data_IF_224981246968
#
_entry.id   IF_224981246968
#
_cell.length_a   1.000
_cell.length_b   1.000
_cell.length_c   1.000
_cell.angle_alpha   90.00
_cell.angle_beta   90.00
_cell.angle_gamma   90.00
#
_symmetry.space_group_name_H-M   'P 1'
#
loop_
_entity.id
_entity.type
_entity.pdbx_description
1 polymer ?
2 polymer ?
3 non-polymer ?
4 non-polymer ?
5 water ?
#
# COMPACT_ATOMS: atom_id res chain seq x y z
N UNK A 9 16.04 -10.75 15.40
CA UNK A 9 16.04 -9.59 14.50
C UNK A 9 14.64 -9.20 14.05
N UNK A 10 13.61 -9.90 14.56
CA UNK A 10 12.26 -9.59 14.18
C UNK A 10 11.73 -10.42 13.02
N UNK A 11 10.51 -10.10 12.61
CA UNK A 11 9.83 -10.85 11.56
C UNK A 11 9.20 -9.88 10.57
N UNK A 12 9.01 -10.36 9.36
CA UNK A 12 8.45 -9.57 8.27
C UNK A 12 7.30 -10.34 7.66
N UNK A 13 6.21 -9.62 7.37
CA UNK A 13 5.06 -10.17 6.68
C UNK A 13 4.99 -9.60 5.29
N UNK A 14 4.93 -10.46 4.29
CA UNK A 14 4.92 -9.98 2.91
C UNK A 14 4.06 -10.89 2.06
N UNK A 15 3.78 -10.44 0.84
CA UNK A 15 3.03 -11.22 -0.14
C UNK A 15 3.64 -11.04 -1.52
N UNK A 16 3.80 -12.15 -2.25
CA UNK A 16 4.47 -12.17 -3.55
C UNK A 16 3.48 -12.62 -4.61
N UNK A 17 3.31 -11.81 -5.65
CA UNK A 17 2.35 -12.16 -6.69
C UNK A 17 2.96 -11.76 -8.04
N UNK A 18 2.38 -12.29 -9.12
CA UNK A 18 2.85 -11.96 -10.46
C UNK A 18 1.65 -11.70 -11.35
N UNK A 19 1.58 -10.49 -11.90
CA UNK A 19 0.62 -10.09 -12.92
C UNK A 19 1.16 -10.53 -14.29
N UNK A 20 0.67 -11.69 -14.75
CA UNK A 20 1.07 -12.23 -16.06
C UNK A 20 0.61 -11.33 -17.20
N UNK A 21 -0.56 -10.72 -17.06
CA UNK A 21 -1.05 -9.81 -18.10
C UNK A 21 -0.04 -8.70 -18.38
N UNK A 22 0.64 -8.21 -17.35
CA UNK A 22 1.55 -7.09 -17.51
C UNK A 22 3.01 -7.42 -17.20
N UNK A 23 3.33 -8.68 -16.90
CA UNK A 23 4.71 -9.08 -16.61
C UNK A 23 5.27 -8.29 -15.43
N UNK A 24 4.48 -8.21 -14.36
CA UNK A 24 4.79 -7.41 -13.19
C UNK A 24 4.91 -8.32 -11.98
N UNK A 25 6.10 -8.34 -11.37
CA UNK A 25 6.27 -8.94 -10.06
C UNK A 25 5.73 -7.98 -9.01
N UNK A 26 4.85 -8.47 -8.14
CA UNK A 26 4.15 -7.63 -7.18
C UNK A 26 4.63 -8.02 -5.79
N UNK A 27 5.26 -7.08 -5.08
CA UNK A 27 5.84 -7.33 -3.77
C UNK A 27 5.02 -6.54 -2.75
N UNK A 28 4.22 -7.23 -1.97
CA UNK A 28 3.52 -6.51 -0.91
C UNK A 28 4.30 -6.57 0.38
N UNK A 29 4.62 -5.42 0.97
CA UNK A 29 5.29 -5.33 2.26
C UNK A 29 4.21 -4.95 3.28
N UNK A 30 3.76 -5.91 4.08
CA UNK A 30 2.63 -5.64 4.98
C UNK A 30 3.11 -4.99 6.27
N UNK A 31 3.95 -5.70 7.01
CA UNK A 31 4.34 -5.23 8.31
C UNK A 31 5.58 -5.99 8.77
N UNK A 32 6.22 -5.44 9.80
CA UNK A 32 7.26 -6.12 10.52
C UNK A 32 6.87 -6.14 11.99
N UNK A 33 7.36 -7.14 12.72
CA UNK A 33 7.00 -7.27 14.12
C UNK A 33 8.25 -7.63 14.93
N UNK A 34 8.24 -7.21 16.19
CA UNK A 34 9.25 -7.63 17.17
C UNK A 34 10.66 -7.24 16.73
N UNK A 35 10.77 -6.07 16.11
CA UNK A 35 12.08 -5.59 15.69
C UNK A 35 12.93 -5.23 16.90
N UNK A 36 14.23 -5.36 16.79
CA UNK A 36 15.11 -4.86 17.85
C UNK A 36 15.10 -3.34 17.88
N UNK A 37 15.42 -2.81 19.06
CA UNK A 37 15.43 -1.37 19.31
C UNK A 37 16.82 -0.80 19.03
N UNK A 38 16.90 0.16 18.10
CA UNK A 38 18.16 0.76 17.72
C UNK A 38 18.31 2.21 18.19
N UNK A 39 17.27 2.82 18.75
CA UNK A 39 17.30 4.17 19.29
C UNK A 39 17.24 4.16 20.81
N UNK A 40 17.79 5.19 21.43
CA UNK A 40 17.57 5.39 22.85
C UNK A 40 16.07 5.51 23.10
N UNK A 41 15.62 4.99 24.24
CA UNK A 41 14.19 4.91 24.48
C UNK A 41 13.55 3.63 24.03
N UNK A 42 14.33 2.67 23.55
CA UNK A 42 13.83 1.33 23.29
C UNK A 42 12.94 1.22 22.07
N UNK A 43 13.27 1.91 20.99
CA UNK A 43 12.48 1.85 19.77
C UNK A 43 13.39 1.99 18.56
N UNK A 44 12.78 1.96 17.38
CA UNK A 44 13.47 2.09 16.10
C UNK A 44 12.61 2.92 15.16
N UNK A 45 13.17 3.24 13.98
CA UNK A 45 12.47 4.01 12.94
C UNK A 45 12.55 3.25 11.63
N UNK A 46 11.83 2.14 11.53
CA UNK A 46 12.07 1.20 10.43
C UNK A 46 11.52 1.65 9.08
N UNK A 47 12.26 1.31 8.03
CA UNK A 47 11.72 1.30 6.69
C UNK A 47 12.27 0.06 6.00
N UNK A 48 11.69 -0.30 4.86
CA UNK A 48 12.11 -1.48 4.12
C UNK A 48 12.62 -1.04 2.74
N UNK A 49 13.80 -1.54 2.37
CA UNK A 49 14.36 -1.39 1.04
C UNK A 49 14.07 -2.66 0.27
N UNK A 50 13.56 -2.51 -0.97
CA UNK A 50 13.11 -3.63 -1.77
C UNK A 50 13.71 -3.53 -3.16
N UNK A 51 14.42 -4.58 -3.58
CA UNK A 51 15.07 -4.60 -4.88
C UNK A 51 15.34 -6.05 -5.26
N UNK A 52 15.74 -6.25 -6.53
CA UNK A 52 16.00 -7.58 -7.07
C UNK A 52 17.48 -7.78 -7.34
N UNK A 53 18.02 -8.87 -6.80
CA UNK A 53 19.27 -9.43 -7.28
C UNK A 53 18.98 -10.22 -8.53
N UNK A 54 19.96 -10.34 -9.44
CA UNK A 54 21.33 -9.82 -9.33
C UNK A 54 21.55 -8.45 -10.01
N UNK A 55 20.56 -7.92 -10.70
CA UNK A 55 20.79 -6.75 -11.55
C UNK A 55 20.68 -5.43 -10.79
N UNK A 56 19.80 -5.37 -9.77
CA UNK A 56 19.72 -4.25 -8.84
C UNK A 56 19.45 -2.92 -9.54
N UNK A 57 18.61 -2.96 -10.59
CA UNK A 57 18.41 -1.77 -11.43
C UNK A 57 17.30 -0.84 -10.92
N UNK A 58 16.52 -1.27 -9.94
CA UNK A 58 15.43 -0.47 -9.38
C UNK A 58 15.33 -0.82 -7.92
N UNK A 59 15.28 0.19 -7.06
CA UNK A 59 15.08 -0.02 -5.63
C UNK A 59 13.86 0.79 -5.18
N UNK A 60 13.07 0.21 -4.30
CA UNK A 60 11.98 0.92 -3.66
C UNK A 60 12.25 0.98 -2.16
N UNK A 61 11.66 1.97 -1.51
CA UNK A 61 11.72 2.07 -0.07
C UNK A 61 10.33 2.43 0.44
N UNK A 62 9.87 1.72 1.47
CA UNK A 62 8.66 2.14 2.17
C UNK A 62 8.88 3.49 2.83
N UNK A 63 7.77 4.09 3.25
CA UNK A 63 7.84 5.20 4.18
C UNK A 63 8.57 4.79 5.43
N UNK A 64 9.15 5.78 6.11
CA UNK A 64 9.75 5.60 7.41
C UNK A 64 8.66 5.63 8.47
N UNK A 65 8.64 4.62 9.35
CA UNK A 65 7.66 4.54 10.43
C UNK A 65 8.38 4.84 11.73
N UNK A 66 8.11 6.00 12.30
CA UNK A 66 8.94 6.53 13.37
C UNK A 66 8.53 5.93 14.71
N UNK A 67 9.54 5.57 15.52
CA UNK A 67 9.35 5.12 16.91
C UNK A 67 8.39 3.93 17.00
N UNK A 68 8.71 2.87 16.28
CA UNK A 68 7.91 1.66 16.38
C UNK A 68 8.76 0.43 16.09
N UNK A 69 8.52 -0.62 16.85
CA UNK A 69 9.12 -1.91 16.56
C UNK A 69 8.14 -2.83 15.84
N UNK A 70 6.96 -2.33 15.49
CA UNK A 70 5.93 -3.13 14.84
C UNK A 70 5.27 -2.30 13.73
N UNK A 71 6.04 -1.89 12.73
CA UNK A 71 5.50 -1.01 11.70
C UNK A 71 4.57 -1.76 10.76
N UNK A 72 3.46 -1.12 10.41
CA UNK A 72 2.55 -1.67 9.41
C UNK A 72 2.69 -0.82 8.16
N UNK A 73 3.47 -1.32 7.21
CA UNK A 73 3.77 -0.52 6.02
C UNK A 73 2.61 -0.52 5.04
N UNK A 74 2.00 -1.67 4.81
CA UNK A 74 0.89 -1.83 3.87
C UNK A 74 1.18 -1.12 2.54
N UNK A 75 2.35 -1.40 1.97
CA UNK A 75 2.77 -0.92 0.65
C UNK A 75 3.03 -2.05 -0.34
N UNK A 76 2.89 -1.73 -1.62
CA UNK A 76 3.11 -2.73 -2.65
C UNK A 76 3.98 -2.12 -3.73
N UNK A 77 5.03 -2.86 -4.14
CA UNK A 77 5.96 -2.40 -5.16
C UNK A 77 5.91 -3.36 -6.34
N UNK A 78 6.12 -2.83 -7.54
CA UNK A 78 6.01 -3.65 -8.72
C UNK A 78 7.32 -3.58 -9.49
N UNK A 79 7.74 -4.72 -10.05
CA UNK A 79 8.94 -4.80 -10.88
C UNK A 79 8.55 -5.41 -12.22
N UNK A 80 8.85 -4.70 -13.31
CA UNK A 80 8.71 -5.25 -14.66
C UNK A 80 9.78 -6.32 -14.86
N UNK A 81 9.37 -7.59 -14.85
CA UNK A 81 10.29 -8.71 -14.97
C UNK A 81 9.66 -9.65 -16.00
N UNK A 82 10.28 -9.84 -17.16
CA UNK A 82 9.75 -10.81 -18.12
C UNK A 82 9.69 -12.20 -17.48
N UNK A 83 8.64 -12.93 -17.84
CA UNK A 83 8.36 -14.21 -17.20
C UNK A 83 9.54 -15.15 -17.28
N UNK A 84 10.26 -15.16 -18.40
CA UNK A 84 11.35 -16.12 -18.53
C UNK A 84 12.56 -15.72 -17.68
N UNK A 85 12.64 -14.46 -17.27
CA UNK A 85 13.71 -13.97 -16.42
C UNK A 85 13.38 -14.02 -14.94
N UNK A 86 12.12 -14.26 -14.59
CA UNK A 86 11.74 -14.16 -13.18
C UNK A 86 12.47 -15.19 -12.34
N UNK A 87 12.65 -16.40 -12.86
CA UNK A 87 13.30 -17.44 -12.09
C UNK A 87 14.78 -17.20 -11.82
N UNK A 88 15.41 -16.25 -12.51
CA UNK A 88 16.77 -15.86 -12.23
C UNK A 88 16.92 -14.80 -11.15
N UNK A 89 15.83 -14.24 -10.64
CA UNK A 89 15.90 -13.15 -9.67
C UNK A 89 15.90 -13.68 -8.24
N UNK A 90 16.35 -12.82 -7.32
CA UNK A 90 16.21 -13.02 -5.89
C UNK A 90 15.68 -11.72 -5.31
N UNK A 91 14.52 -11.79 -4.65
CA UNK A 91 13.94 -10.61 -4.03
C UNK A 91 14.66 -10.34 -2.72
N UNK A 92 15.06 -9.10 -2.50
CA UNK A 92 15.63 -8.65 -1.24
C UNK A 92 14.65 -7.70 -0.57
N UNK A 93 14.35 -7.98 0.69
CA UNK A 93 13.54 -7.11 1.54
C UNK A 93 14.39 -6.80 2.77
N UNK A 94 14.97 -5.60 2.82
CA UNK A 94 15.96 -5.25 3.83
C UNK A 94 15.40 -4.16 4.72
N UNK A 95 15.36 -4.42 6.03
CA UNK A 95 14.75 -3.51 7.00
C UNK A 95 15.85 -2.67 7.62
N UNK A 96 15.73 -1.37 7.52
CA UNK A 96 16.71 -0.43 8.01
C UNK A 96 16.12 0.42 9.12
N UNK A 97 17.00 0.92 9.98
CA UNK A 97 16.61 1.90 10.95
C UNK A 97 16.95 3.29 10.43
N UNK A 98 15.95 4.14 10.25
CA UNK A 98 16.20 5.50 9.77
C UNK A 98 16.83 6.33 10.88
N UNK A 99 17.77 7.22 10.51
CA UNK A 99 18.27 8.18 11.47
C UNK A 99 18.48 9.51 10.75
N UNK A 100 18.21 10.60 11.45
CA UNK A 100 18.18 11.91 10.81
C UNK A 100 19.58 12.42 10.47
N UNK A 101 20.61 11.99 11.20
CA UNK A 101 21.97 12.50 11.05
C UNK A 101 22.99 11.43 10.74
N UNK A 102 22.85 10.24 11.31
CA UNK A 102 23.85 9.19 11.18
C UNK A 102 23.52 8.26 10.01
N UNK A 103 24.35 7.24 9.85
CA UNK A 103 24.10 6.24 8.83
C UNK A 103 22.90 5.38 9.25
N UNK A 104 22.17 4.88 8.26
CA UNK A 104 21.04 4.01 8.56
C UNK A 104 21.53 2.58 8.75
N UNK A 105 21.39 2.07 9.97
CA UNK A 105 21.83 0.73 10.28
C UNK A 105 20.82 -0.27 9.73
N UNK A 106 21.31 -1.37 9.15
CA UNK A 106 20.43 -2.45 8.76
C UNK A 106 20.02 -3.21 10.01
N UNK A 107 18.75 -3.58 10.09
CA UNK A 107 18.23 -4.37 11.19
C UNK A 107 18.35 -5.83 10.81
N UNK A 108 17.72 -6.20 9.70
CA UNK A 108 17.83 -7.53 9.16
C UNK A 108 17.19 -7.55 7.79
N UNK A 109 17.24 -8.71 7.16
CA UNK A 109 16.73 -8.80 5.82
C UNK A 109 16.19 -10.19 5.58
N UNK A 110 15.36 -10.31 4.55
CA UNK A 110 14.93 -11.63 4.13
C UNK A 110 14.96 -11.65 2.61
N UNK A 111 15.62 -12.66 2.06
CA UNK A 111 15.76 -12.76 0.62
C UNK A 111 14.96 -13.94 0.10
N UNK A 112 14.29 -13.74 -1.02
CA UNK A 112 13.47 -14.79 -1.60
C UNK A 112 14.03 -15.16 -2.97
N UNK A 113 14.66 -16.33 -3.13
CA UNK A 113 15.09 -16.77 -4.46
C UNK A 113 13.89 -17.21 -5.30
N UNK A 114 13.73 -16.56 -6.46
CA UNK A 114 12.58 -16.81 -7.30
C UNK A 114 12.62 -18.20 -7.94
N UNK A 115 13.79 -18.84 -7.97
CA UNK A 115 13.89 -20.17 -8.57
C UNK A 115 13.30 -21.25 -7.66
N UNK A 116 12.70 -20.87 -6.54
CA UNK A 116 11.89 -21.77 -5.72
C UNK A 116 10.45 -21.31 -5.60
N UNK A 117 10.17 -20.03 -5.81
CA UNK A 117 8.78 -19.56 -5.82
C UNK A 117 8.09 -20.07 -7.07
N UNK A 118 6.92 -20.67 -6.90
CA UNK A 118 6.16 -21.24 -7.99
C UNK A 118 5.07 -20.32 -8.52
N UNK A 119 4.56 -19.43 -7.67
CA UNK A 119 3.30 -18.72 -7.86
C UNK A 119 2.13 -19.65 -8.10
N UNK A 120 2.34 -20.96 -7.89
CA UNK A 120 1.23 -21.87 -7.71
C UNK A 120 0.32 -21.47 -6.58
N UNK A 121 0.82 -20.67 -5.63
CA UNK A 121 -0.01 -20.08 -4.59
C UNK A 121 0.51 -18.70 -4.21
N UNK A 122 -0.42 -17.81 -3.86
CA UNK A 122 -0.12 -16.49 -3.33
C UNK A 122 -0.72 -16.38 -1.94
N UNK A 123 0.12 -16.05 -0.97
CA UNK A 123 -0.24 -16.00 0.44
C UNK A 123 0.48 -14.82 1.10
N UNK A 124 0.00 -14.45 2.28
CA UNK A 124 0.69 -13.50 3.13
C UNK A 124 1.52 -14.30 4.12
N UNK A 125 2.83 -14.13 4.07
CA UNK A 125 3.75 -15.01 4.78
C UNK A 125 4.56 -14.21 5.80
N UNK A 126 4.76 -14.79 6.97
CA UNK A 126 5.68 -14.25 7.95
C UNK A 126 7.02 -14.97 7.82
N UNK A 127 8.10 -14.21 7.88
CA UNK A 127 9.44 -14.79 7.92
C UNK A 127 10.28 -14.10 8.99
N UNK A 128 11.14 -14.87 9.66
CA UNK A 128 12.17 -14.32 10.52
C UNK A 128 13.19 -13.56 9.69
N UNK A 129 13.43 -12.31 10.04
CA UNK A 129 14.49 -11.56 9.37
C UNK A 129 15.85 -12.19 9.69
N UNK A 130 16.82 -12.03 8.78
CA UNK A 130 18.12 -12.65 8.93
C UNK A 130 19.22 -11.61 8.75
N UNK A 131 20.42 -11.91 9.27
CA UNK A 131 21.53 -10.96 9.19
C UNK A 131 21.97 -10.72 7.75
N UNK B 5 2.82 -0.18 -17.14
CA UNK B 5 1.86 0.73 -17.76
C UNK B 5 0.43 0.35 -17.45
N UNK B 6 -0.33 1.30 -16.93
CA UNK B 6 -1.74 1.13 -16.61
C UNK B 6 -2.65 1.63 -17.73
N UNK B 7 -2.29 1.44 -19.01
CA UNK B 7 -3.11 2.00 -20.08
C UNK B 7 -4.50 1.38 -20.10
N UNK B 8 -4.64 0.15 -19.63
CA UNK B 8 -5.90 -0.59 -19.63
C UNK B 8 -6.74 -0.33 -18.38
N UNK B 9 -6.16 0.25 -17.33
CA UNK B 9 -6.86 0.33 -16.05
C UNK B 9 -8.03 1.28 -16.17
N UNK B 10 -9.19 0.87 -15.66
CA UNK B 10 -10.32 1.77 -15.56
C UNK B 10 -10.83 1.72 -14.13
N UNK B 11 -11.07 2.90 -13.55
CA UNK B 11 -11.53 3.06 -12.18
C UNK B 11 -12.65 4.06 -12.20
N UNK B 12 -13.81 3.68 -11.63
CA UNK B 12 -15.03 4.46 -11.71
C UNK B 12 -15.60 4.58 -10.31
N UNK B 13 -15.53 5.78 -9.74
CA UNK B 13 -16.06 6.07 -8.40
C UNK B 13 -17.51 6.52 -8.46
N UNK B 14 -18.21 6.32 -7.35
CA UNK B 14 -19.53 6.91 -7.14
C UNK B 14 -19.80 6.96 -5.65
N UNK B 15 -20.87 7.67 -5.27
CA UNK B 15 -21.30 7.70 -3.89
C UNK B 15 -21.15 9.05 -3.22
N UNK B 16 -20.52 10.02 -3.89
CA UNK B 16 -20.36 11.34 -3.32
C UNK B 16 -21.67 12.07 -3.13
N UNK B 17 -21.56 13.23 -2.52
CA UNK B 17 -22.76 13.99 -2.21
C UNK B 17 -22.45 15.00 -1.12
N UNK B 18 -23.53 15.63 -0.64
CA UNK B 18 -23.43 16.62 0.40
C UNK B 18 -23.76 15.98 1.74
N UNK B 19 -22.91 16.23 2.73
CA UNK B 19 -23.04 15.64 4.06
C UNK B 19 -23.04 16.76 5.09
N UNK B 20 -23.93 16.66 6.09
CA UNK B 20 -23.84 17.54 7.24
C UNK B 20 -22.73 17.03 8.16
N UNK B 21 -22.07 17.91 8.91
CA UNK B 21 -21.03 17.45 9.83
C UNK B 21 -21.57 16.38 10.78
N UNK B 22 -20.78 15.34 10.97
CA UNK B 22 -21.18 14.20 11.76
C UNK B 22 -21.90 13.10 10.99
N UNK B 23 -22.34 13.37 9.76
CA UNK B 23 -23.00 12.38 8.94
C UNK B 23 -22.05 11.39 8.31
N UNK B 24 -22.62 10.48 7.51
CA UNK B 24 -21.92 9.34 6.91
C UNK B 24 -22.15 9.30 5.41
N UNK B 25 -21.20 8.68 4.71
CA UNK B 25 -21.26 8.48 3.28
C UNK B 25 -20.46 7.23 2.97
N UNK B 26 -20.89 6.47 1.96
CA UNK B 26 -20.10 5.34 1.46
C UNK B 26 -19.81 5.50 -0.01
N UNK B 27 -18.53 5.54 -0.36
CA UNK B 27 -18.08 5.55 -1.74
C UNK B 27 -17.83 4.12 -2.24
N UNK B 28 -18.01 3.92 -3.53
CA UNK B 28 -17.60 2.67 -4.13
C UNK B 28 -16.86 2.97 -5.41
N UNK B 29 -16.16 1.95 -5.89
CA UNK B 29 -15.36 2.12 -7.09
C UNK B 29 -15.34 0.80 -7.84
N UNK B 30 -15.66 0.87 -9.12
CA UNK B 30 -15.60 -0.28 -10.01
C UNK B 30 -14.28 -0.25 -10.77
N UNK B 31 -13.54 -1.36 -10.72
CA UNK B 31 -12.23 -1.45 -11.32
C UNK B 31 -12.24 -2.49 -12.44
N UNK B 32 -11.64 -2.13 -13.58
CA UNK B 32 -11.52 -3.05 -14.71
C UNK B 32 -10.17 -2.82 -15.37
N UNK B 33 -9.77 -3.78 -16.20
CA UNK B 33 -8.59 -3.67 -17.03
C UNK B 33 -7.29 -4.13 -16.41
N UNK B 34 -7.33 -4.79 -15.26
CA UNK B 34 -6.14 -5.31 -14.59
C UNK B 34 -6.58 -6.33 -13.56
N UNK B 35 -5.68 -7.26 -13.16
CA UNK B 35 -6.07 -8.28 -12.17
C UNK B 35 -6.27 -7.67 -10.79
N UNK B 36 -7.46 -7.08 -10.60
CA UNK B 36 -7.80 -6.32 -9.39
C UNK B 36 -7.37 -7.01 -8.11
N UNK B 37 -7.66 -8.31 -8.00
CA UNK B 37 -7.42 -9.01 -6.75
C UNK B 37 -5.94 -9.12 -6.41
N UNK B 38 -5.05 -8.87 -7.37
CA UNK B 38 -3.61 -8.92 -7.07
C UNK B 38 -3.07 -7.60 -6.55
N UNK B 39 -3.80 -6.50 -6.69
CA UNK B 39 -3.25 -5.18 -6.38
C UNK B 39 -3.76 -4.65 -5.05
N UNK B 40 -2.84 -4.10 -4.27
CA UNK B 40 -3.23 -3.16 -3.24
C UNK B 40 -4.01 -2.02 -3.89
N UNK B 41 -4.99 -1.47 -3.17
CA UNK B 41 -5.83 -0.38 -3.65
C UNK B 41 -5.89 0.74 -2.62
N UNK B 42 -6.12 1.96 -3.09
CA UNK B 42 -6.11 3.12 -2.18
C UNK B 42 -7.25 4.05 -2.51
N UNK B 43 -7.66 4.81 -1.49
CA UNK B 43 -8.41 6.04 -1.70
C UNK B 43 -7.47 7.20 -1.42
N UNK B 44 -7.56 8.22 -2.27
CA UNK B 44 -6.80 9.45 -2.13
C UNK B 44 -7.78 10.59 -2.32
N UNK B 45 -7.38 11.80 -1.92
CA UNK B 45 -8.33 12.89 -2.03
C UNK B 45 -7.58 14.18 -2.31
N UNK B 46 -8.29 15.16 -2.85
CA UNK B 46 -7.76 16.50 -3.00
C UNK B 46 -8.78 17.50 -2.52
N UNK B 47 -8.47 18.14 -1.40
CA UNK B 47 -9.29 19.15 -0.78
C UNK B 47 -9.05 20.50 -1.45
N UNK B 48 -10.00 21.42 -1.34
CA UNK B 48 -9.76 22.78 -1.85
C UNK B 48 -8.49 23.35 -1.24
N UNK B 49 -7.58 23.81 -2.10
CA UNK B 49 -6.38 24.48 -1.64
C UNK B 49 -5.24 23.59 -1.19
N UNK B 50 -5.32 22.28 -1.43
CA UNK B 50 -4.27 21.36 -1.00
C UNK B 50 -3.89 20.43 -2.14
N UNK B 51 -2.71 19.83 -2.01
CA UNK B 51 -2.29 18.82 -2.96
C UNK B 51 -3.12 17.55 -2.81
N UNK B 52 -2.85 16.60 -3.70
CA UNK B 52 -3.38 15.26 -3.53
C UNK B 52 -2.81 14.65 -2.25
N UNK B 53 -3.67 14.00 -1.48
CA UNK B 53 -3.24 13.37 -0.24
C UNK B 53 -3.79 11.96 -0.13
N UNK B 54 -3.00 11.11 0.49
CA UNK B 54 -3.41 9.75 0.76
C UNK B 54 -4.50 9.72 1.83
N UNK B 55 -5.48 8.84 1.64
CA UNK B 55 -6.54 8.62 2.63
C UNK B 55 -6.42 7.25 3.26
N UNK B 56 -6.33 6.20 2.43
CA UNK B 56 -6.36 4.85 3.00
C UNK B 56 -5.84 3.87 1.95
N UNK B 57 -5.24 2.77 2.41
CA UNK B 57 -4.83 1.68 1.52
C UNK B 57 -5.34 0.36 2.07
N UNK B 58 -5.74 -0.54 1.18
CA UNK B 58 -6.10 -1.89 1.57
C UNK B 58 -5.24 -2.88 0.78
N UNK B 59 -4.75 -3.91 1.47
CA UNK B 59 -3.95 -4.95 0.84
C UNK B 59 -4.76 -5.70 -0.22
N UNK B 60 -4.04 -6.37 -1.12
CA UNK B 60 -4.71 -7.17 -2.15
C UNK B 60 -5.67 -8.17 -1.53
N UNK B 61 -5.28 -8.78 -0.40
CA UNK B 61 -6.12 -9.77 0.25
C UNK B 61 -7.36 -9.15 0.88
N UNK B 62 -7.36 -7.85 1.11
CA UNK B 62 -8.41 -7.23 1.91
C UNK B 62 -8.18 -7.35 3.40
N UNK B 63 -7.08 -7.97 3.84
CA UNK B 63 -6.87 -8.19 5.27
C UNK B 63 -6.23 -7.01 6.00
N UNK B 64 -5.45 -6.18 5.34
CA UNK B 64 -4.73 -5.11 6.03
C UNK B 64 -5.16 -3.76 5.50
N UNK B 65 -5.47 -2.85 6.42
CA UNK B 65 -5.99 -1.53 6.11
C UNK B 65 -5.14 -0.51 6.85
N UNK B 66 -4.76 0.57 6.18
CA UNK B 66 -4.05 1.67 6.84
C UNK B 66 -4.75 2.96 6.46
N UNK B 67 -4.62 3.98 7.31
CA UNK B 67 -5.42 5.20 7.24
C UNK B 67 -4.55 6.40 7.57
N UNK B 68 -4.77 7.51 6.84
CA UNK B 68 -4.08 8.73 7.22
C UNK B 68 -4.62 9.21 8.57
N UNK B 69 -3.74 9.90 9.31
CA UNK B 69 -4.02 10.16 10.72
C UNK B 69 -5.35 10.86 10.92
N UNK B 70 -5.71 11.77 10.02
CA UNK B 70 -6.88 12.58 10.24
C UNK B 70 -8.18 11.84 10.01
N UNK B 71 -8.16 10.64 9.42
CA UNK B 71 -9.38 9.86 9.22
C UNK B 71 -9.40 8.57 10.03
N UNK B 72 -8.34 8.26 10.77
CA UNK B 72 -8.31 7.03 11.57
C UNK B 72 -9.52 6.97 12.51
N UNK B 73 -10.09 5.77 12.62
CA UNK B 73 -11.29 5.57 13.42
C UNK B 73 -12.57 5.99 12.74
N UNK B 74 -12.51 6.89 11.77
CA UNK B 74 -13.74 7.37 11.16
C UNK B 74 -14.04 6.75 9.81
N UNK B 75 -13.00 6.44 9.04
CA UNK B 75 -13.19 5.84 7.73
C UNK B 75 -12.88 4.36 7.80
N UNK B 76 -13.55 3.59 6.95
CA UNK B 76 -13.23 2.18 6.77
C UNK B 76 -13.09 1.86 5.29
N UNK B 77 -11.99 1.22 4.91
CA UNK B 77 -11.81 0.79 3.52
C UNK B 77 -12.14 -0.69 3.41
N UNK B 78 -12.74 -1.08 2.27
CA UNK B 78 -13.09 -2.48 2.07
C UNK B 78 -12.99 -2.80 0.58
N UNK B 79 -12.91 -4.08 0.26
CA UNK B 79 -12.87 -4.49 -1.14
C UNK B 79 -13.63 -5.78 -1.30
N UNK B 80 -14.12 -5.99 -2.52
CA UNK B 80 -14.75 -7.25 -2.92
C UNK B 80 -14.00 -7.71 -4.17
N UNK B 81 -13.11 -8.69 -3.99
CA UNK B 81 -12.32 -9.15 -5.13
C UNK B 81 -13.16 -9.95 -6.12
N UNK B 82 -14.30 -10.51 -5.70
CA UNK B 82 -15.15 -11.23 -6.65
C UNK B 82 -15.84 -10.26 -7.61
N UNK B 83 -16.16 -9.05 -7.16
CA UNK B 83 -16.82 -8.07 -8.01
C UNK B 83 -15.92 -6.92 -8.42
N UNK B 84 -14.63 -6.98 -8.11
CA UNK B 84 -13.65 -5.94 -8.51
C UNK B 84 -14.11 -4.56 -8.09
N UNK B 85 -14.48 -4.43 -6.82
CA UNK B 85 -15.03 -3.20 -6.28
C UNK B 85 -14.28 -2.81 -5.02
N UNK B 86 -14.06 -1.52 -4.87
CA UNK B 86 -13.42 -0.92 -3.71
C UNK B 86 -14.44 -0.03 -3.01
N UNK B 87 -14.40 0.02 -1.67
CA UNK B 87 -15.35 0.82 -0.91
C UNK B 87 -14.61 1.71 0.08
N UNK B 88 -15.22 2.85 0.40
CA UNK B 88 -14.77 3.68 1.52
C UNK B 88 -16.00 4.10 2.32
N UNK B 89 -16.12 3.59 3.55
CA UNK B 89 -17.18 4.05 4.43
C UNK B 89 -16.62 5.21 5.22
N UNK B 90 -17.31 6.35 5.17
CA UNK B 90 -16.88 7.53 5.91
C UNK B 90 -17.94 7.90 6.93
N UNK B 91 -17.57 7.78 8.20
CA UNK B 91 -18.44 8.14 9.31
C UNK B 91 -17.91 9.41 9.97
N UNK B 92 -18.79 10.05 10.75
CA UNK B 92 -18.41 11.21 11.55
C UNK B 92 -17.66 12.25 10.72
N UNK B 93 -18.24 12.58 9.57
CA UNK B 93 -17.56 13.42 8.62
C UNK B 93 -17.42 14.84 9.16
N UNK B 94 -16.30 15.48 8.84
CA UNK B 94 -15.81 16.80 9.26
C UNK B 94 -15.79 17.73 8.05
N UNK B 95 -16.00 19.04 8.26
CA UNK B 95 -15.95 19.95 7.10
C UNK B 95 -14.62 19.87 6.37
N UNK B 96 -13.52 19.60 7.08
CA UNK B 96 -12.20 19.45 6.46
C UNK B 96 -12.13 18.26 5.53
N UNK B 97 -13.06 17.31 5.64
CA UNK B 97 -13.07 16.17 4.73
C UNK B 97 -13.62 16.51 3.35
N UNK B 98 -14.06 17.74 3.11
CA UNK B 98 -14.54 18.13 1.80
C UNK B 98 -13.40 18.00 0.80
N UNK B 99 -13.64 17.27 -0.29
CA UNK B 99 -12.59 16.98 -1.25
C UNK B 99 -13.18 16.18 -2.40
N UNK B 100 -12.43 16.14 -3.49
CA UNK B 100 -12.66 15.13 -4.52
C UNK B 100 -11.96 13.86 -4.05
N UNK B 101 -12.70 12.78 -3.95
CA UNK B 101 -12.15 11.49 -3.56
C UNK B 101 -11.93 10.64 -4.80
N UNK B 102 -10.78 9.99 -4.87
CA UNK B 102 -10.40 9.15 -6.00
C UNK B 102 -10.06 7.77 -5.51
N UNK B 103 -10.54 6.76 -6.21
CA UNK B 103 -9.97 5.45 -6.05
C UNK B 103 -8.64 5.40 -6.80
N UNK B 104 -7.74 4.55 -6.32
CA UNK B 104 -6.42 4.55 -6.94
C UNK B 104 -5.82 3.16 -6.86
N UNK B 105 -5.06 2.81 -7.89
CA UNK B 105 -4.46 1.49 -8.01
C UNK B 105 -3.09 1.50 -7.34
N UNK B 106 -2.87 0.56 -6.41
CA UNK B 106 -1.61 0.47 -5.70
C UNK B 106 -1.68 1.10 -4.31
N UNK B 107 -0.55 1.00 -3.60
CA UNK B 107 -0.33 1.80 -2.41
C UNK B 107 0.11 3.19 -2.83
N UNK B 108 0.27 4.08 -1.85
CA UNK B 108 0.38 5.50 -2.15
C UNK B 108 1.60 5.81 -3.01
N UNK B 109 1.36 6.55 -4.08
CA UNK B 109 2.37 7.20 -4.89
C UNK B 109 1.70 8.40 -5.52
N UNK B 110 2.40 9.53 -5.56
CA UNK B 110 1.80 10.77 -6.04
C UNK B 110 1.25 10.63 -7.46
N UNK B 111 1.86 9.78 -8.28
CA UNK B 111 1.47 9.61 -9.67
C UNK B 111 0.65 8.33 -9.91
N UNK B 112 0.16 7.70 -8.86
CA UNK B 112 -0.60 6.46 -9.04
C UNK B 112 -1.81 6.69 -9.92
N UNK B 113 -2.22 5.64 -10.63
CA UNK B 113 -3.39 5.71 -11.49
C UNK B 113 -4.65 5.90 -10.65
N UNK B 114 -5.48 6.85 -11.05
CA UNK B 114 -6.67 7.25 -10.30
C UNK B 114 -7.90 7.19 -11.20
N UNK B 115 -9.07 7.27 -10.56
CA UNK B 115 -10.33 7.39 -11.27
C UNK B 115 -10.62 8.85 -11.60
N UNK B 116 -11.86 9.08 -12.07
CA UNK B 116 -12.29 10.44 -12.39
C UNK B 116 -12.60 11.25 -11.14
N UNK B 117 -12.93 10.59 -10.04
CA UNK B 117 -13.17 11.27 -8.79
C UNK B 117 -14.66 11.37 -8.50
N UNK B 118 -14.97 11.55 -7.21
CA UNK B 118 -16.33 11.83 -6.79
C UNK B 118 -16.28 12.87 -5.70
N UNK B 119 -17.18 13.85 -5.78
CA UNK B 119 -17.13 15.02 -4.91
C UNK B 119 -17.85 14.73 -3.60
N UNK B 120 -17.20 15.04 -2.49
CA UNK B 120 -17.80 14.92 -1.15
C UNK B 120 -17.69 16.29 -0.51
N UNK B 121 -18.84 16.91 -0.21
CA UNK B 121 -18.87 18.18 0.48
C UNK B 121 -19.54 18.03 1.82
N UNK B 122 -18.86 18.49 2.86
CA UNK B 122 -19.35 18.41 4.23
C UNK B 122 -19.61 19.84 4.67
N UNK B 123 -20.88 20.18 4.87
CA UNK B 123 -21.28 21.56 5.08
C UNK B 123 -22.46 21.63 6.03
N UNK B 124 -22.57 22.79 6.69
CA UNK B 124 -23.76 23.18 7.44
C UNK B 124 -24.52 24.19 6.58
N UNK B 125 -25.51 23.71 5.84
CA UNK B 125 -26.38 24.57 5.04
C UNK B 125 -27.72 23.90 4.75
X LIG C 1 16.48 5.36 14.22
X LIG D 1 3.08 2.21 14.82
X LIG D 1 3.73 1.27 14.04
X LIG D 1 1.65 1.68 15.11
X LIG D 1 1.44 1.39 16.47
X LIG D 1 1.43 0.47 14.16
X LIG D 1 1.66 -0.71 14.89
X LIG E 1 21.48 -6.58 0.43
X LIG E 1 21.81 -7.07 1.69
X LIG E 1 22.21 -7.48 -0.59
X LIG E 1 23.53 -7.06 -0.82
X LIG E 1 22.14 -8.90 0.02
X LIG E 1 22.54 -9.79 -0.98
X LIG F 1 14.43 -6.49 -12.75
X LIG F 1 15.27 -6.23 -13.83
X LIG F 1 14.58 -5.32 -11.73
X LIG F 1 15.86 -5.21 -11.20
X LIG F 1 14.13 -4.06 -12.51
X LIG F 1 12.74 -3.99 -12.35
X LIG G 1 0.64 3.57 4.52
X LIG G 1 1.91 4.15 4.49
X LIG G 1 0.45 2.89 3.13
X LIG G 1 -0.60 2.00 3.13
X LIG G 1 0.27 4.03 2.09
X LIG G 1 -0.21 3.44 0.89
X LIG H 1 -8.51 10.68 14.28
X LIG H 1 -7.58 11.66 14.65
X LIG H 1 -9.45 11.33 13.22
X LIG H 1 -10.44 10.47 12.76
X LIG H 1 -9.99 12.61 13.86
X LIG H 1 -9.60 13.65 13.01
X LIG I 1 -19.21 26.28 7.01
X LIG I 1 -19.08 25.54 5.82
X LIG I 1 -20.23 25.51 7.89
X LIG I 1 -20.37 24.19 7.48
X LIG I 1 -19.68 25.62 9.36
X LIG I 1 -19.35 26.96 9.61
#
# INVERSE_FOLDING_TARGET
>A
MHHHHHHHLGKLQYSLDYDFQNNQLLVGIIQAAELPALDMGGTSDPYVKVFLLPDKKKKFETKVHRKTLNPVFNEQFTFKVPYSELGGKTLVMAVYDFDRFSKHDIIGEFKVPMNTVDFGHVTEEWRDLQSA
>B
SGDASDSEVQLEESGGGLVRPGGSLRLSCAASGFPFSKYFMSWVRQAPGKGLEWVSTISASGNYETYTESVKGRFTIARDNAKNTLYLQMNSLKPEDTAVYYCAKGSWARDMTRGQGTQVTVSSE
>C hetero
1 CA CA
>D hetero
1 GOL C1 O1 C2 O2 C3 O3
>E hetero
1 GOL C1 O1 C2 O2 C3 O3
>F hetero
1 GOL C1 O1 C2 O2 C3 O3
>G hetero
1 GOL C1 O1 C2 O2 C3 O3
>H hetero
1 GOL C1 O1 C2 O2 C3 O3
>I hetero
1 GOL C1 O1 C2 O2 C3 O3
#
